data_IF_058973962815
#
_entry.id   IF_058973962815
#
_cell.length_a   1.000
_cell.length_b   1.000
_cell.length_c   1.000
_cell.angle_alpha   90.00
_cell.angle_beta   90.00
_cell.angle_gamma   90.00
#
_symmetry.space_group_name_H-M   'P 1'
#
loop_
_entity.id
_entity.type
_entity.pdbx_description
1 polymer ?
#
# COMPACT_ATOMS: atom_id res chain seq x y z
N UNK A 1 -9.38 -2.85 -24.00
CA UNK A 1 -8.38 -3.39 -23.93
C UNK A 1 -8.55 -4.46 -22.60
N UNK A 2 -7.70 -5.12 -22.45
CA UNK A 2 -7.34 -6.23 -21.64
C UNK A 2 -5.97 -5.86 -20.62
N UNK A 3 -6.40 -5.91 -19.44
CA UNK A 3 -4.78 -5.98 -18.47
C UNK A 3 -4.07 -7.08 -18.48
N UNK A 4 -3.23 -7.60 -18.48
CA UNK A 4 -2.09 -8.73 -18.16
C UNK A 4 -0.99 -8.60 -17.01
N UNK A 5 -1.29 -9.26 -15.92
CA UNK A 5 -0.46 -8.47 -14.49
C UNK A 5 0.58 -9.85 -14.37
N UNK A 6 1.26 -9.41 -13.77
CA UNK A 6 2.26 -10.44 -12.91
C UNK A 6 1.75 -10.86 -11.74
N UNK A 7 2.04 -12.39 -11.39
CA UNK A 7 1.33 -12.77 -9.83
C UNK A 7 2.27 -12.70 -8.81
N UNK A 8 2.14 -11.94 -7.81
CA UNK A 8 3.23 -11.50 -6.62
C UNK A 8 2.47 -12.03 -5.51
N UNK A 9 3.51 -13.15 -4.60
CA UNK A 9 3.10 -13.16 -3.52
C UNK A 9 4.11 -12.16 -2.25
N UNK A 10 3.62 -13.04 -1.51
CA UNK A 10 4.11 -11.73 -0.16
C UNK A 10 3.08 -11.36 1.14
N UNK A 11 3.33 -10.82 1.45
CA UNK A 11 2.65 -9.98 3.08
C UNK A 11 1.84 -8.43 2.48
N UNK A 12 0.51 -8.36 2.21
CA UNK A 12 -0.24 -7.24 1.44
C UNK A 12 0.21 -5.72 2.60
N UNK A 13 0.22 -4.72 2.29
CA UNK A 13 -0.04 -4.12 3.42
C UNK A 13 -0.43 -2.07 2.67
N UNK A 14 -1.17 -1.57 3.40
CA UNK A 14 -0.89 -0.34 3.00
C UNK A 14 -0.49 0.71 3.44
N UNK A 15 -0.03 1.59 2.86
CA UNK A 15 1.21 2.77 3.14
C UNK A 15 0.64 4.35 2.56
N UNK A 16 -0.59 4.71 3.33
CA UNK A 16 -0.96 5.87 3.01
C UNK A 16 0.03 7.35 3.98
N UNK A 17 0.06 8.27 2.62
CA UNK A 17 0.87 9.62 2.88
C UNK A 17 -0.03 10.68 2.56
N UNK A 18 0.18 11.98 3.22
CA UNK A 18 -0.31 13.55 2.96
C UNK A 18 0.74 13.68 2.18
N UNK A 19 0.40 14.30 0.91
CA UNK A 19 1.25 14.80 -0.27
C UNK A 19 0.71 16.15 -0.52
N UNK A 20 2.08 17.18 0.06
CA UNK A 20 2.18 18.77 -0.16
C UNK A 20 3.31 19.00 -1.35
N UNK A 21 2.86 19.09 -2.77
CA UNK A 21 3.86 19.69 -3.71
C UNK A 21 4.68 18.25 -3.83
N UNK A 22 6.19 18.29 -3.61
CA UNK A 22 6.96 16.91 -2.77
C UNK A 22 7.22 16.42 -2.06
N UNK A 23 6.68 17.18 -0.92
CA UNK A 23 6.43 17.04 0.39
C UNK A 23 5.36 15.92 0.64
N UNK A 24 6.30 14.42 1.27
CA UNK A 24 4.99 13.46 1.42
C UNK A 24 5.41 13.00 3.71
N UNK A 25 4.33 13.31 4.10
CA UNK A 25 4.16 12.91 5.34
C UNK A 25 3.51 11.44 5.52
N UNK A 26 4.31 10.54 5.35
CA UNK A 26 4.10 9.08 5.94
C UNK A 26 3.33 8.73 6.68
N UNK A 27 2.08 8.13 6.85
CA UNK A 27 1.31 7.19 7.95
C UNK A 27 1.73 5.99 8.34
N UNK A 28 1.21 5.81 9.61
CA UNK A 28 1.49 4.37 10.31
C UNK A 28 0.86 3.11 9.15
N UNK A 29 1.17 1.96 8.69
CA UNK A 29 0.97 1.36 8.12
C UNK A 29 -0.12 0.98 8.45
N UNK A 30 -0.99 -0.21 7.23
CA UNK A 30 -2.07 -0.55 8.00
C UNK A 30 -2.03 -1.95 7.35
N UNK A 31 -2.91 -3.09 7.67
CA UNK A 31 -3.15 -3.97 7.00
C UNK A 31 -4.64 -4.51 6.81
N UNK A 32 -5.59 -4.55 5.81
CA UNK A 32 -6.38 -4.91 5.27
C UNK A 32 -7.05 -6.52 5.24
N UNK A 33 -7.87 -6.86 5.38
CA UNK A 33 -8.57 -7.66 4.91
C UNK A 33 -9.88 -8.08 4.09
N UNK A 34 -9.62 -8.31 3.03
CA UNK A 34 -10.11 -7.60 1.46
C UNK A 34 -11.47 -8.71 1.29
N UNK A 35 -11.04 -10.56 1.75
CA UNK A 35 -11.61 -11.46 1.49
C UNK A 35 -13.49 -11.84 2.65
N UNK A 36 -13.96 -12.58 1.46
CA UNK A 36 -15.26 -12.50 2.43
C UNK A 36 -15.85 -12.93 3.67
N UNK A 37 -14.61 -14.17 3.72
CA UNK A 37 -14.74 -15.00 4.50
C UNK A 37 -14.12 -15.34 5.22
N UNK A 38 -14.00 -15.65 6.66
CA UNK A 38 -12.23 -16.63 7.46
C UNK A 38 -11.59 -16.81 6.31
N UNK A 39 -10.41 -16.96 6.86
CA UNK A 39 -9.08 -17.54 6.42
C UNK A 39 -8.91 -17.58 4.75
N UNK A 40 -8.83 -16.07 4.63
CA UNK A 40 -9.18 -15.49 3.50
C UNK A 40 -9.60 -15.88 1.95
N UNK A 41 -11.06 -16.52 2.12
CA UNK A 41 -11.93 -17.28 1.51
C UNK A 41 -12.72 -16.03 1.06
N UNK A 42 -13.28 -16.82 -0.44
CA UNK A 42 -14.60 -15.64 -0.98
C UNK A 42 -14.24 -14.99 -1.84
N UNK A 43 -15.33 -14.07 -2.54
CA UNK A 43 -14.98 -12.80 -3.38
C UNK A 43 -14.24 -11.53 -2.39
N UNK A 44 -13.14 -11.05 -3.34
CA UNK A 44 -12.55 -9.55 -2.89
C UNK A 44 -13.95 -8.64 -2.14
N UNK A 45 -13.82 -8.27 -1.59
CA UNK A 45 -14.73 -6.74 -1.13
C UNK A 45 -14.17 -5.80 -0.87
N UNK A 46 -13.99 -4.42 -0.54
CA UNK A 46 -13.86 -3.21 -0.19
C UNK A 46 -13.16 -3.24 0.84
N UNK A 47 -13.51 -4.24 1.87
CA UNK A 47 -12.56 -4.52 3.17
C UNK A 47 -13.76 -4.79 4.16
N UNK A 48 -13.26 -6.18 4.66
CA UNK A 48 -13.67 -6.53 5.88
C UNK A 48 -13.45 -6.15 7.61
N UNK A 49 -12.03 -5.70 7.54
CA UNK A 49 -11.29 -5.25 8.30
C UNK A 49 -9.96 -4.93 8.30
N UNK A 50 -9.91 -3.99 9.23
CA UNK A 50 -8.33 -3.37 8.75
C UNK A 50 -7.26 -3.07 10.37
N UNK A 51 -6.15 -3.35 10.42
CA UNK A 51 -5.76 -3.38 12.04
C UNK A 51 -4.29 -2.43 11.33
N UNK A 52 -3.76 -1.13 12.72
CA UNK A 52 -2.35 -0.71 12.49
C UNK A 52 -1.68 -1.07 13.99
N UNK A 53 -0.49 -0.63 14.01
CA UNK A 53 0.29 -0.98 13.19
C UNK A 53 0.46 -2.30 12.68
N UNK A 54 1.16 -2.44 12.12
CA UNK A 54 1.50 -3.98 11.22
C UNK A 54 2.55 -4.47 11.71
N UNK A 55 2.86 -5.06 13.03
CA UNK A 55 4.37 -5.69 13.47
C UNK A 55 4.92 -6.65 12.46
N UNK A 56 4.43 -7.27 12.15
CA UNK A 56 5.32 -8.29 10.77
C UNK A 56 5.93 -7.71 9.87
N UNK A 57 5.59 -6.24 9.44
CA UNK A 57 6.12 -5.65 8.34
C UNK A 57 7.61 -5.11 8.80
N UNK A 58 8.48 -5.53 8.53
CA UNK A 58 9.63 -5.20 8.74
C UNK A 58 9.88 -3.31 8.48
N UNK A 59 10.48 -2.35 9.67
CA UNK A 59 10.42 -0.96 9.62
C UNK A 59 11.11 -0.73 7.91
N UNK A 60 12.23 -1.58 7.95
CA UNK A 60 13.25 -1.58 6.61
C UNK A 60 12.35 -1.39 5.37
N UNK A 61 11.06 -1.99 5.10
CA UNK A 61 10.47 -2.39 3.74
C UNK A 61 9.52 -1.03 3.85
N UNK A 62 9.18 -0.67 5.10
CA UNK A 62 8.75 0.90 5.04
C UNK A 62 9.32 2.26 4.47
N UNK A 63 10.46 2.06 4.63
CA UNK A 63 11.68 2.73 4.36
C UNK A 63 11.65 2.59 2.76
N UNK A 64 11.89 1.72 2.44
CA UNK A 64 12.17 1.26 1.12
C UNK A 64 10.96 1.42 0.21
N UNK A 65 9.87 1.01 0.67
CA UNK A 65 8.53 1.52 -0.04
C UNK A 65 8.66 3.30 -0.19
N UNK A 66 8.49 3.96 0.92
CA UNK A 66 8.75 4.95 0.99
C UNK A 66 9.80 5.91 0.03
N UNK A 67 10.41 5.41 -0.01
CA UNK A 67 12.24 5.81 -0.77
C UNK A 67 12.03 5.93 -2.36
N UNK A 68 11.54 4.23 -2.38
CA UNK A 68 11.60 3.70 -4.09
C UNK A 68 10.14 3.70 -4.60
N UNK A 69 8.93 3.79 -3.88
CA UNK A 69 7.96 4.14 -4.36
C UNK A 69 7.13 5.48 -4.01
N UNK A 70 6.70 5.68 -2.91
CA UNK A 70 5.85 7.44 -2.58
C UNK A 70 6.66 8.12 -2.81
N UNK A 71 7.80 8.87 -2.62
CA UNK A 71 8.62 10.43 -2.88
C UNK A 71 8.58 10.00 -4.38
N UNK A 72 9.31 9.09 -5.33
CA UNK A 72 9.33 9.14 -6.86
C UNK A 72 8.12 9.27 -7.21
N UNK A 73 6.65 9.03 -6.69
CA UNK A 73 5.74 9.24 -7.55
C UNK A 73 4.86 10.37 -6.95
N UNK A 74 5.12 10.67 -6.12
CA UNK A 74 4.93 12.68 -6.04
C UNK A 74 5.71 13.43 -6.29
N UNK A 75 7.06 13.16 -6.69
CA UNK A 75 7.39 14.14 -7.48
C UNK A 75 7.84 13.79 -9.27
N UNK A 76 6.92 12.73 -9.59
CA UNK A 76 6.59 12.70 -11.14
C UNK A 76 5.26 13.38 -11.50
N UNK A 77 4.32 12.67 -10.52
CA UNK A 77 2.93 13.97 -10.11
C UNK A 77 2.68 15.44 -10.94
N UNK A 78 3.99 15.81 -10.78
CA UNK A 78 4.65 17.76 -10.49
C UNK A 78 5.07 17.62 -11.61
N UNK A 79 5.64 17.02 -12.19
CA UNK A 79 6.06 17.13 -13.13
C UNK A 79 5.46 16.65 -14.75
N UNK A 80 4.43 15.75 -14.60
CA UNK A 80 3.48 15.65 -15.50
C UNK A 80 2.55 16.93 -15.59
N UNK A 81 2.77 18.20 -14.90
CA UNK A 81 1.90 19.01 -15.23
C UNK A 81 2.53 20.58 -15.95
#
# INVERSE_FOLDING_TARGET
SVVIEEYLEGEEFSLMSFVHGTKVYPMVIAQDHKRAYDGDKGPNTGGMGAYSPVPQIPQSIVEQSLQEIVLPVAEAMIQEN
#
